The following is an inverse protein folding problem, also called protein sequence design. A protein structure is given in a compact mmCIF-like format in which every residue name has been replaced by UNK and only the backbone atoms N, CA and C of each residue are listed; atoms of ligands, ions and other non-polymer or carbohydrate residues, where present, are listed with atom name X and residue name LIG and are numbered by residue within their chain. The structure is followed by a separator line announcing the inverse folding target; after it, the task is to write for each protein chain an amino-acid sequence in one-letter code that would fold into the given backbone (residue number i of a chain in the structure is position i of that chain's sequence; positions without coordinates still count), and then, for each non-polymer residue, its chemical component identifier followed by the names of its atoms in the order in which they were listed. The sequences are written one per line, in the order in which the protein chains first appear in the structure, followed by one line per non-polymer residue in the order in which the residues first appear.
data_IF_826276086196
#
_entry.id   IF_826276086196
#
_cell.length_a   1.000
_cell.length_b   1.000
_cell.length_c   1.000
_cell.angle_alpha   90.00
_cell.angle_beta   90.00
_cell.angle_gamma   90.00
#
_symmetry.space_group_name_H-M   'P 1'
#
loop_
_entity.id
_entity.type
_entity.pdbx_description
1 polymer ?
#
# COMPACT_ATOMS: atom_id res chain seq x y z
N UNK A 1 22.94 -27.33 11.75
CA UNK A 1 23.03 -26.15 10.80
C UNK A 1 23.83 -25.94 9.81
N UNK A 2 25.30 -26.50 9.67
CA UNK A 2 26.03 -27.07 8.35
C UNK A 2 25.44 -27.25 7.29
N UNK A 3 24.70 -28.60 7.49
CA UNK A 3 24.01 -29.39 6.27
C UNK A 3 22.83 -28.60 6.07
N UNK A 4 22.19 -27.93 6.54
CA UNK A 4 20.87 -26.88 6.04
C UNK A 4 21.52 -25.45 5.32
N UNK A 5 22.36 -24.98 5.86
CA UNK A 5 23.42 -23.92 4.98
C UNK A 5 23.63 -24.37 3.20
N UNK A 6 24.05 -25.75 3.26
CA UNK A 6 25.01 -26.67 2.30
C UNK A 6 23.84 -26.48 1.54
N UNK A 7 22.97 -27.09 1.63
CA UNK A 7 21.43 -27.22 1.59
C UNK A 7 21.03 -26.22 0.04
N UNK A 8 21.03 -24.96 0.89
CA UNK A 8 20.29 -23.37 0.46
C UNK A 8 20.98 -23.31 -0.06
N UNK A 9 22.57 -23.50 -0.38
CA UNK A 9 23.67 -22.37 -1.11
C UNK A 9 23.97 -23.23 -2.58
N UNK A 10 23.21 -24.54 -2.43
CA UNK A 10 23.45 -25.74 -3.48
C UNK A 10 22.00 -25.40 -4.49
N UNK A 11 20.90 -25.21 -3.71
CA UNK A 11 19.41 -24.39 -4.67
C UNK A 11 19.46 -23.47 -5.25
N UNK A 12 19.87 -22.43 -4.65
CA UNK A 12 20.61 -20.77 -4.72
C UNK A 12 20.92 -21.10 -6.37
N UNK A 13 22.53 -21.96 -6.19
CA UNK A 13 23.37 -21.95 -7.55
C UNK A 13 22.93 -22.73 -8.78
N UNK A 14 22.02 -23.86 -8.10
CA UNK A 14 21.70 -24.99 -9.25
C UNK A 14 20.58 -24.11 -10.42
N UNK A 15 19.83 -22.74 -9.86
CA UNK A 15 18.84 -22.22 -10.70
C UNK A 15 19.77 -20.79 -11.54
N UNK A 16 20.64 -20.69 -10.97
CA UNK A 16 21.80 -19.23 -11.71
C UNK A 16 22.14 -20.22 -13.21
N UNK A 17 22.00 -21.44 -13.28
CA UNK A 17 23.40 -22.06 -13.96
C UNK A 17 22.26 -22.15 -15.74
N UNK A 18 21.04 -21.69 -16.04
CA UNK A 18 20.24 -22.05 -16.93
C UNK A 18 20.41 -20.80 -17.89
N UNK A 19 20.63 -19.65 -17.73
CA UNK A 19 20.67 -18.39 -18.23
C UNK A 19 21.68 -18.09 -19.43
N UNK A 20 21.44 -18.10 -20.86
CA UNK A 20 22.13 -18.05 -21.96
C UNK A 20 22.86 -16.78 -21.84
N UNK A 21 23.89 -16.99 -22.96
CA UNK A 21 24.82 -15.56 -22.69
C UNK A 21 24.78 -14.33 -23.90
N UNK A 22 23.67 -13.30 -22.93
CA UNK A 22 23.86 -11.86 -23.21
C UNK A 22 22.88 -11.22 -22.77
N UNK A 23 23.40 -10.43 -21.64
CA UNK A 23 22.93 -9.06 -21.32
C UNK A 23 24.00 -8.90 -20.28
N UNK A 24 24.41 -7.32 -20.37
CA UNK A 24 25.45 -6.21 -19.85
C UNK A 24 25.73 -6.57 -18.20
N UNK A 25 26.73 -6.02 -17.78
CA UNK A 25 27.39 -6.17 -16.14
C UNK A 25 26.70 -5.40 -15.39
N UNK A 26 25.82 -4.20 -15.86
CA UNK A 26 25.25 -3.51 -14.48
C UNK A 26 24.06 -5.10 -14.00
N UNK A 27 23.35 -5.36 -14.84
CA UNK A 27 22.19 -6.49 -14.37
C UNK A 27 23.58 -7.67 -13.77
N UNK A 28 24.50 -8.03 -14.29
CA UNK A 28 25.29 -9.16 -13.06
C UNK A 28 25.09 -8.00 -11.72
N UNK A 29 25.91 -7.41 -11.65
CA UNK A 29 25.58 -6.58 -9.89
C UNK A 29 24.89 -6.06 -9.58
N UNK A 30 23.55 -6.35 -9.64
CA UNK A 30 22.39 -5.98 -9.37
C UNK A 30 21.81 -7.28 -8.93
N UNK A 31 22.05 -8.38 -9.49
CA UNK A 31 21.43 -9.58 -9.21
C UNK A 31 21.93 -10.44 -8.24
N UNK A 32 24.09 -10.06 -8.18
CA UNK A 32 24.94 -10.46 -6.91
C UNK A 32 24.19 -9.71 -5.81
N UNK A 33 23.83 -8.79 -6.08
CA UNK A 33 23.59 -7.58 -4.58
C UNK A 33 21.89 -8.20 -3.96
N UNK A 34 21.08 -8.42 -4.82
CA UNK A 34 19.96 -8.91 -4.67
C UNK A 34 20.01 -10.39 -4.14
N UNK A 35 20.84 -11.00 -4.50
CA UNK A 35 21.12 -12.80 -3.75
C UNK A 35 21.83 -12.88 -2.27
N UNK A 36 22.90 -11.69 -2.25
CA UNK A 36 23.40 -11.01 -0.69
C UNK A 36 22.43 -10.81 0.20
N UNK A 37 21.84 -9.99 -0.12
CA UNK A 37 20.31 -9.41 0.59
C UNK A 37 19.50 -10.47 0.93
N UNK A 38 18.77 -11.29 -0.14
CA UNK A 38 17.88 -12.43 0.18
C UNK A 38 18.41 -13.01 1.17
N UNK A 39 20.10 -13.52 0.99
CA UNK A 39 20.75 -14.39 1.84
C UNK A 39 20.98 -14.07 3.17
N UNK A 40 21.12 -12.91 3.52
CA UNK A 40 21.00 -12.18 4.39
C UNK A 40 19.72 -11.97 5.61
N UNK A 41 18.65 -11.47 4.48
CA UNK A 41 17.13 -11.22 5.47
C UNK A 41 16.73 -12.60 5.59
N UNK A 42 17.04 -13.79 5.07
CA UNK A 42 16.06 -14.96 5.36
C UNK A 42 16.83 -15.87 6.88
N UNK A 43 18.41 -15.41 6.58
CA UNK A 43 19.11 -15.99 8.31
C UNK A 43 18.76 -14.97 8.90
N UNK A 44 18.47 -13.92 9.12
CA UNK A 44 17.84 -12.91 10.07
C UNK A 44 16.54 -13.41 10.41
N UNK A 45 15.61 -13.63 9.35
CA UNK A 45 14.27 -14.33 9.59
C UNK A 45 14.02 -15.94 10.51
N UNK A 46 14.95 -16.58 10.17
CA UNK A 46 15.28 -18.19 10.68
C UNK A 46 15.52 -17.73 12.14
N UNK A 47 16.80 -16.70 12.39
CA UNK A 47 16.91 -16.40 13.70
C UNK A 47 15.91 -16.04 14.43
N UNK A 48 14.97 -15.23 14.23
CA UNK A 48 14.07 -14.54 14.86
C UNK A 48 12.70 -15.25 15.05
N UNK A 49 13.00 -16.72 13.95
CA UNK A 49 11.69 -17.62 14.13
C UNK A 49 12.50 -18.58 15.35
N UNK A 50 13.51 -19.09 15.27
CA UNK A 50 13.88 -20.72 16.37
C UNK A 50 13.94 -19.70 17.86
N UNK A 51 13.64 -17.94 17.76
CA UNK A 51 13.15 -17.88 19.28
C UNK A 51 14.17 -18.32 20.28
N UNK A 52 14.96 -18.83 20.04
CA UNK A 52 16.58 -19.18 21.44
C UNK A 52 17.59 -18.50 21.04
N UNK A 53 17.45 -17.62 20.36
CA UNK A 53 18.62 -16.71 19.63
C UNK A 53 17.94 -15.28 20.09
N UNK A 54 18.63 -14.70 21.13
CA UNK A 54 18.38 -13.19 21.47
C UNK A 54 18.03 -12.35 20.25
N UNK A 55 17.00 -11.12 20.38
CA UNK A 55 17.03 -10.24 19.80
C UNK A 55 17.49 -8.97 19.20
N UNK A 56 18.67 -8.89 19.72
CA UNK A 56 19.83 -8.51 19.03
C UNK A 56 20.67 -9.01 18.32
N UNK A 57 20.78 -10.06 18.35
CA UNK A 57 21.69 -10.97 17.70
C UNK A 57 21.01 -11.40 16.11
N UNK A 58 20.10 -11.55 15.88
CA UNK A 58 18.93 -11.69 14.64
C UNK A 58 19.24 -10.44 13.83
N UNK A 59 18.30 -9.01 14.88
CA UNK A 59 18.71 -7.85 14.33
C UNK A 59 20.35 -7.65 13.70
N UNK A 60 21.59 -8.04 14.41
CA UNK A 60 22.55 -7.97 13.88
C UNK A 60 22.86 -8.29 12.39
N UNK A 61 22.54 -9.74 12.11
CA UNK A 61 22.43 -10.37 11.08
C UNK A 61 21.52 -9.33 9.37
N UNK A 62 20.90 -9.20 10.04
CA UNK A 62 19.80 -8.64 9.11
C UNK A 62 19.31 -7.13 8.87
N UNK A 63 20.34 -6.64 10.06
CA UNK A 63 20.40 -4.85 10.03
C UNK A 63 19.33 -4.25 10.13
N UNK A 64 18.12 -4.99 10.58
CA UNK A 64 16.85 -4.46 11.45
C UNK A 64 16.51 -4.76 12.62
N UNK A 65 16.02 -4.06 13.52
CA UNK A 65 15.34 -4.33 14.58
C UNK A 65 13.81 -4.69 15.05
N UNK A 66 13.36 -5.90 14.47
CA UNK A 66 11.87 -6.57 14.56
C UNK A 66 11.35 -6.71 15.44
N UNK A 67 10.79 -5.35 16.38
CA UNK A 67 10.32 -5.77 17.75
C UNK A 67 8.87 -4.86 18.10
N UNK A 68 7.77 -5.35 18.82
CA UNK A 68 6.74 -4.56 19.88
C UNK A 68 7.25 -3.18 19.99
N UNK A 69 8.30 -3.19 20.61
CA UNK A 69 8.65 -1.32 21.02
C UNK A 69 8.70 -0.70 19.94
N UNK A 70 9.85 -1.19 18.62
CA UNK A 70 9.83 -0.14 17.01
C UNK A 70 8.51 0.27 16.88
N UNK A 71 7.43 -0.85 16.73
CA UNK A 71 6.02 -0.50 16.42
C UNK A 71 5.35 0.75 17.43
N UNK A 72 5.36 -0.18 18.93
CA UNK A 72 4.59 1.26 19.84
C UNK A 72 5.29 2.31 19.71
N UNK A 73 6.96 2.74 19.34
CA UNK A 73 7.30 4.12 19.20
C UNK A 73 6.71 4.77 18.10
N UNK A 74 6.68 3.92 17.04
CA UNK A 74 6.06 4.60 15.42
C UNK A 74 4.85 4.57 15.89
N UNK A 75 3.64 4.33 16.84
CA UNK A 75 2.20 4.20 16.67
C UNK A 75 2.38 5.71 18.10
N UNK A 76 3.52 5.93 18.62
CA UNK A 76 3.42 7.09 19.76
C UNK A 76 4.45 8.99 18.78
N UNK A 77 4.59 8.16 17.50
CA UNK A 77 5.12 9.14 16.98
C UNK A 77 4.33 10.63 16.54
N UNK A 78 5.16 11.24 16.07
CA UNK A 78 4.52 12.68 15.01
C UNK A 78 3.98 12.07 13.89
N UNK A 79 4.64 11.01 13.27
CA UNK A 79 4.49 10.69 11.67
C UNK A 79 2.71 9.60 11.74
N UNK A 80 2.92 8.85 12.81
CA UNK A 80 1.76 7.86 13.44
C UNK A 80 0.56 9.49 13.49
N UNK A 81 1.01 10.08 14.29
CA UNK A 81 -0.21 11.11 14.80
C UNK A 81 -0.83 12.26 13.21
N UNK A 82 0.23 12.15 12.65
CA UNK A 82 -0.05 13.38 11.29
C UNK A 82 -0.77 12.36 10.20
N UNK A 83 -0.46 11.01 9.82
CA UNK A 83 -1.16 10.37 9.45
C UNK A 83 -2.67 10.17 9.34
N UNK A 84 -2.72 9.63 11.12
CA UNK A 84 -3.67 9.28 11.25
C UNK A 84 -4.97 10.66 11.26
N UNK A 85 -4.63 11.95 11.69
CA UNK A 85 -5.36 13.24 10.97
C UNK A 85 -4.95 13.41 10.23
N UNK A 86 -4.73 13.30 8.64
CA UNK A 86 -4.41 13.43 7.11
C UNK A 86 -5.85 12.37 6.60
N UNK A 87 -5.63 11.07 7.09
CA UNK A 87 -6.71 10.01 6.90
C UNK A 87 -8.00 10.43 7.22
N UNK A 88 -8.25 11.77 8.13
CA UNK A 88 -9.77 12.32 8.13
C UNK A 88 -9.76 12.96 7.00
N UNK A 89 -8.82 13.58 6.09
CA UNK A 89 -9.22 14.85 5.17
C UNK A 89 -9.88 14.62 3.83
N UNK A 90 -9.41 13.21 3.27
CA UNK A 90 -9.86 12.49 2.80
C UNK A 90 -10.99 11.67 2.80
N UNK A 91 -11.33 11.37 4.09
CA UNK A 91 -12.63 10.34 4.31
C UNK A 91 -13.24 10.48 3.54
N UNK A 92 -14.39 11.89 3.53
CA UNK A 92 -15.35 11.89 2.88
C UNK A 92 -14.93 12.49 1.10
N UNK A 93 -13.84 12.30 0.96
CA UNK A 93 -13.42 12.65 -0.89
C UNK A 93 -13.71 10.95 -1.67
N UNK A 94 -13.74 10.69 -2.90
CA UNK A 94 -14.13 9.42 -3.79
C UNK A 94 -12.20 9.17 -3.56
N UNK A 95 -12.45 7.74 -4.10
CA UNK A 95 -10.63 6.83 -3.77
C UNK A 95 -10.31 7.55 -4.70
N UNK A 96 -10.43 8.00 -6.12
CA UNK A 96 -9.85 8.76 -6.82
C UNK A 96 -8.88 9.97 -6.58
N UNK A 97 -9.45 10.13 -5.29
CA UNK A 97 -9.31 11.40 -4.59
C UNK A 97 -8.11 11.09 -2.85
N UNK A 98 -7.91 9.91 -3.04
CA UNK A 98 -7.37 9.49 -1.59
C UNK A 98 -6.03 9.06 -1.76
N UNK A 99 -5.31 9.14 -0.57
CA UNK A 99 -4.13 8.31 -0.51
C UNK A 99 -4.06 7.29 0.48
N UNK A 100 -3.66 6.14 -0.46
CA UNK A 100 -4.07 4.92 0.25
C UNK A 100 -2.08 4.83 0.27
N UNK A 101 -1.97 4.39 1.63
CA UNK A 101 -0.99 4.07 1.87
C UNK A 101 -0.53 2.36 1.59
N UNK A 102 0.27 2.11 1.00
CA UNK A 102 0.27 0.66 0.43
C UNK A 102 1.30 -0.15 0.54
N UNK A 103 1.45 -1.54 0.77
CA UNK A 103 2.61 -2.21 0.74
C UNK A 103 2.37 -3.58 -0.47
N UNK A 104 3.72 -3.93 -1.26
CA UNK A 104 3.24 -4.34 -2.43
C UNK A 104 3.05 -5.82 -1.72
N UNK A 105 2.93 -6.86 -2.21
CA UNK A 105 2.59 -8.43 -1.88
C UNK A 105 2.48 -8.56 -0.42
N UNK A 106 1.57 -7.95 0.59
CA UNK A 106 1.84 -7.54 1.86
C UNK A 106 1.83 -8.73 2.75
N UNK A 107 1.08 -9.95 2.02
CA UNK A 107 0.77 -11.50 2.36
C UNK A 107 2.43 -11.82 2.28
N UNK A 108 3.32 -12.22 1.52
CA UNK A 108 5.08 -12.38 1.29
C UNK A 108 5.76 -11.96 2.31
N UNK A 109 5.82 -12.19 3.36
CA UNK A 109 6.35 -11.77 4.23
C UNK A 109 7.16 -13.14 5.65
N UNK A 110 8.56 -11.93 5.82
CA UNK A 110 8.78 -13.20 6.73
C UNK A 110 8.66 -13.15 8.04
N UNK A 111 7.53 -12.76 8.26
CA UNK A 111 6.76 -13.07 9.63
C UNK A 111 6.23 -14.73 9.60
N UNK A 112 5.90 -14.78 8.82
CA UNK A 112 5.30 -16.20 8.28
C UNK A 112 5.94 -17.16 8.17
N UNK A 113 5.52 -18.73 8.32
CA UNK A 113 6.50 -19.59 7.95
C UNK A 113 7.21 -19.77 6.68
N UNK A 114 8.46 -20.38 7.12
CA UNK A 114 9.07 -20.84 5.67
C UNK A 114 8.42 -21.75 4.77
N UNK A 115 8.02 -21.05 3.43
CA UNK A 115 8.07 -22.07 2.23
C UNK A 115 8.59 -20.98 1.68
N UNK A 116 8.47 -21.72 0.22
CA UNK A 116 9.16 -21.19 -1.30
C UNK A 116 8.82 -19.60 -1.31
N UNK A 117 7.72 -19.00 -1.32
CA UNK A 117 7.23 -18.12 -1.13
C UNK A 117 8.33 -16.86 -0.29
N UNK A 118 8.48 -17.45 1.14
CA UNK A 118 8.84 -16.75 2.56
C UNK A 118 10.60 -16.83 2.33
N UNK A 119 11.18 -17.83 0.97
CA UNK A 119 12.41 -17.54 0.92
C UNK A 119 12.79 -16.07 0.07
N UNK A 120 11.66 -15.41 -0.42
CA UNK A 120 12.36 -14.36 -1.03
C UNK A 120 10.96 -13.00 -0.70
N UNK A 121 11.10 -13.20 1.02
CA UNK A 121 10.03 -12.09 1.41
C UNK A 121 9.70 -10.36 0.81
N UNK A 122 8.90 -10.17 0.38
CA UNK A 122 8.17 -8.18 -0.03
C UNK A 122 8.41 -7.79 1.20
N UNK A 123 7.96 -8.31 2.79
CA UNK A 123 7.66 -7.97 3.87
C UNK A 123 8.38 -8.57 4.86
N UNK A 124 9.17 -7.54 6.02
CA UNK A 124 9.29 -8.34 7.22
C UNK A 124 8.53 -8.48 8.32
N UNK A 125 7.34 -7.57 8.25
CA UNK A 125 6.53 -7.83 9.05
C UNK A 125 5.15 -8.39 8.94
N UNK A 126 4.35 -8.76 9.68
CA UNK A 126 2.71 -9.17 9.26
C UNK A 126 1.97 -8.06 8.94
N UNK A 127 1.11 -9.03 8.07
CA UNK A 127 -0.02 -7.71 7.47
C UNK A 127 -0.56 -6.96 8.69
N UNK A 128 -0.81 -7.71 9.55
CA UNK A 128 -1.39 -6.96 10.82
C UNK A 128 -0.50 -5.60 11.58
N UNK A 129 0.77 -6.02 11.29
CA UNK A 129 1.80 -4.41 11.70
C UNK A 129 1.73 -3.64 10.12
N UNK A 130 1.50 -4.29 9.03
CA UNK A 130 1.54 -3.18 8.00
C UNK A 130 1.03 -2.35 8.39
N UNK A 131 -0.60 -2.93 8.33
CA UNK A 131 -1.57 -2.08 9.05
C UNK A 131 -1.70 -1.05 10.44
N UNK A 132 -0.82 -1.64 11.05
CA UNK A 132 -0.06 -0.69 12.38
C UNK A 132 0.36 0.47 11.55
N UNK A 133 1.26 0.07 11.01
CA UNK A 133 2.06 1.48 10.18
C UNK A 133 1.50 2.02 9.32
N UNK A 134 0.10 2.68 9.48
CA UNK A 134 -0.58 3.35 8.56
C UNK A 134 -1.10 3.09 7.62
N UNK A 135 -0.83 1.65 6.73
CA UNK A 135 -1.31 1.09 5.17
C UNK A 135 -2.59 0.61 5.88
N UNK A 136 -3.59 1.60 4.69
CA UNK A 136 -4.75 1.41 4.26
C UNK A 136 -4.72 0.28 2.63
N UNK A 137 -4.23 -0.05 2.04
CA UNK A 137 -4.54 -0.82 1.10
C UNK A 137 -2.78 -1.77 0.79
N UNK A 138 -4.08 -2.76 1.02
CA UNK A 138 -2.67 -4.52 1.26
C UNK A 138 -3.40 -5.56 -0.16
N UNK A 139 -2.18 -6.06 -0.12
CA UNK A 139 -2.08 -7.31 -1.29
C UNK A 139 -2.05 -8.32 -0.90
N UNK A 140 -2.82 -9.20 -1.09
CA UNK A 140 -2.84 -10.82 -1.38
C UNK A 140 -2.55 -11.50 -2.78
N UNK A 141 -1.36 -12.49 -3.09
CA UNK A 141 -1.71 -13.19 -4.68
C UNK A 141 -2.04 -14.69 -4.23
N UNK A 142 -3.25 -14.77 -4.81
CA UNK A 142 -4.03 -16.28 -4.61
C UNK A 142 -3.63 -16.67 -5.94
N UNK A 143 -3.23 -18.19 -5.50
CA UNK A 143 -3.00 -19.55 -6.13
C UNK A 143 -3.81 -20.46 -6.52
N UNK A 144 -4.34 -21.18 -7.28
CA UNK A 144 -4.46 -22.62 -7.01
C UNK A 144 -3.19 -23.21 -6.62
N UNK A 145 -3.67 -24.32 -5.98
CA UNK A 145 -2.44 -25.30 -5.41
C UNK A 145 -2.79 -26.99 -4.74
N UNK A 146 -2.09 -27.77 -5.03
CA UNK A 146 -2.89 -28.46 -4.19
C UNK A 146 -2.88 -29.15 -2.71
N UNK A 147 -3.69 -29.47 -2.46
CA UNK A 147 -3.89 -29.68 -1.51
C UNK A 147 -2.81 -29.90 -0.11
N UNK A 148 -2.27 -28.92 0.35
CA UNK A 148 -1.17 -29.08 2.08
C UNK A 148 -1.12 -30.42 2.22
N UNK A 149 -2.13 -31.26 2.72
CA UNK A 149 -1.98 -32.07 3.67
C UNK A 149 -1.69 -33.86 2.87
N UNK A 150 -2.43 -33.73 1.71
CA UNK A 150 -2.68 -34.91 0.98
C UNK A 150 -2.78 -34.76 -0.29
N UNK A 151 -2.11 -34.43 -1.29
CA UNK A 151 -2.28 -33.87 -3.06
C UNK A 151 -3.67 -34.60 -3.59
N UNK A 152 -3.63 -36.05 -2.90
CA UNK A 152 -4.67 -37.00 -3.44
C UNK A 152 -6.54 -36.93 -2.80
N UNK A 153 -6.51 -35.62 -1.78
CA UNK A 153 -7.57 -35.28 -1.19
C UNK A 153 -8.49 -34.57 -1.17
N UNK A 154 -8.43 -33.82 -2.68
CA UNK A 154 -9.56 -33.60 -3.44
C UNK A 154 -9.02 -32.17 -4.03
N UNK A 155 -9.76 -31.50 -4.77
CA UNK A 155 -9.42 -29.97 -5.37
C UNK A 155 -8.50 -29.46 -5.27
N UNK A 156 -8.03 -28.37 -6.01
CA UNK A 156 -6.86 -27.42 -5.15
C UNK A 156 -7.18 -26.25 -4.50
N UNK A 157 -6.16 -26.55 -3.21
CA UNK A 157 -6.97 -25.00 -2.64
C UNK A 157 -6.62 -23.70 -3.01
N UNK A 158 -6.67 -22.72 -2.19
CA UNK A 158 -6.78 -21.34 -2.40
C UNK A 158 -5.09 -20.82 -1.38
N UNK A 159 -4.14 -20.84 -1.91
CA UNK A 159 -2.79 -20.19 -1.16
C UNK A 159 -2.46 -19.24 -1.59
N UNK A 160 -1.38 -18.34 -0.13
CA UNK A 160 -0.98 -16.48 -0.34
C UNK A 160 0.10 -17.54 -0.90
N UNK A 161 0.57 -16.87 -2.39
CA UNK A 161 2.13 -17.24 -2.55
C UNK A 161 2.57 -16.17 -3.80
N UNK A 162 3.68 -16.09 -3.66
CA UNK A 162 4.59 -15.30 -4.68
C UNK A 162 4.95 -16.40 -5.67
N UNK A 163 4.03 -16.07 -6.66
CA UNK A 163 4.82 -17.13 -7.94
C UNK A 163 4.44 -16.72 -9.30
N UNK A 164 5.46 -16.93 -10.38
CA UNK A 164 5.39 -16.88 -11.68
C UNK A 164 4.48 -17.81 -12.30
N UNK A 165 3.61 -17.74 -13.40
CA UNK A 165 2.66 -18.47 -13.91
C UNK A 165 3.40 -18.87 -14.94
N UNK A 166 3.80 -19.83 -15.15
CA UNK A 166 4.73 -20.11 -15.94
C UNK A 166 3.94 -21.58 -17.14
N UNK A 167 3.59 -20.98 -18.23
CA UNK A 167 3.30 -22.09 -19.01
C UNK A 167 4.23 -23.63 -19.83
N UNK A 168 3.17 -24.84 -19.19
CA UNK A 168 4.31 -26.15 -19.67
C UNK A 168 3.75 -26.81 -20.46
N UNK A 169 3.44 -26.98 -21.80
CA UNK A 169 2.33 -27.47 -23.07
C UNK A 169 1.38 -26.79 -22.61
N UNK A 170 -0.15 -27.69 -22.09
CA UNK A 170 -1.25 -27.31 -21.86
C UNK A 170 -1.25 -26.77 -20.51
N UNK A 171 -0.99 -27.24 -19.80
CA UNK A 171 -1.08 -26.72 -17.98
C UNK A 171 0.10 -25.54 -18.02
N UNK A 172 -0.82 -24.66 -16.64
CA UNK A 172 0.41 -23.21 -16.01
C UNK A 172 0.75 -24.15 -14.93
N UNK A 173 2.07 -23.77 -14.92
CA UNK A 173 2.69 -24.25 -13.24
C UNK A 173 2.93 -22.54 -12.84
N UNK A 174 2.73 -22.91 -11.34
CA UNK A 174 2.74 -21.67 -9.98
C UNK A 174 4.09 -21.98 -9.70
N UNK A 175 5.14 -21.51 -10.27
CA UNK A 175 6.64 -21.73 -10.08
C UNK A 175 6.83 -20.38 -9.06
N UNK A 176 7.51 -20.85 -7.64
CA UNK A 176 7.65 -20.14 -6.61
C UNK A 176 6.38 -20.35 -5.25
N UNK A 177 5.31 -21.68 -5.70
CA UNK A 177 4.46 -22.02 -4.69
C UNK A 177 4.93 -23.41 -4.25
N UNK A 178 5.13 -23.55 -2.80
CA UNK A 178 4.91 -24.81 -2.34
C UNK A 178 3.81 -24.98 -1.17
N UNK A 179 4.11 -25.03 0.35
CA UNK A 179 3.19 -25.89 1.14
C UNK A 179 3.03 -23.86 1.51
N UNK A 180 2.58 -22.88 0.70
CA UNK A 180 1.87 -21.73 1.28
C UNK A 180 0.80 -21.64 2.04
N UNK A 181 0.50 -20.81 2.78
CA UNK A 181 -0.20 -20.00 4.10
C UNK A 181 -1.82 -20.29 3.19
N UNK A 182 -3.05 -21.14 3.43
CA UNK A 182 -4.41 -20.38 2.43
C UNK A 182 -4.65 -19.35 2.91
N UNK A 183 -5.39 -18.99 1.83
CA UNK A 183 -5.89 -17.45 1.88
C UNK A 183 -6.64 -17.41 2.86
N UNK A 184 -7.77 -17.99 3.18
CA UNK A 184 -8.31 -18.09 4.19
C UNK A 184 -7.44 -17.32 5.79
N UNK A 185 -6.02 -17.83 5.91
CA UNK A 185 -5.58 -17.32 7.14
C UNK A 185 -5.11 -16.18 6.81
N UNK A 186 -5.25 -15.26 5.25
CA UNK A 186 -4.83 -13.53 5.43
C UNK A 186 -5.89 -12.74 5.66
N UNK A 187 -7.14 -13.74 5.02
CA UNK A 187 -8.28 -13.16 5.12
C UNK A 187 -8.96 -12.83 6.63
N UNK A 188 -8.78 -13.99 7.46
CA UNK A 188 -8.54 -14.05 9.46
C UNK A 188 -7.66 -13.12 10.02
N UNK A 189 -6.61 -13.10 9.23
CA UNK A 189 -5.80 -11.65 9.89
C UNK A 189 -6.26 -10.45 9.42
N UNK A 190 -6.87 -10.19 8.62
CA UNK A 190 -6.76 -8.79 8.17
C UNK A 190 -8.61 -8.84 8.77
N UNK A 191 -9.38 -9.70 9.03
CA UNK A 191 -10.65 -9.29 10.24
C UNK A 191 -10.16 -9.65 11.24
N UNK A 192 -9.26 -10.04 12.00
CA UNK A 192 -8.99 -9.58 13.08
C UNK A 192 -8.83 -8.18 13.45
N UNK A 193 -7.62 -7.62 13.08
CA UNK A 193 -7.93 -6.39 12.81
C UNK A 193 -8.51 -5.54 12.61
N UNK A 194 -9.38 -5.60 11.53
CA UNK A 194 -10.30 -4.89 11.73
C UNK A 194 -11.36 -4.62 12.81
N UNK A 195 -11.35 -5.84 13.69
CA UNK A 195 -12.09 -6.19 14.61
C UNK A 195 -12.27 -5.02 16.15
N UNK A 196 -10.99 -5.36 16.19
CA UNK A 196 -10.49 -4.31 17.04
C UNK A 196 -10.60 -3.23 17.47
N UNK A 197 -11.16 -2.34 18.75
CA UNK A 197 -12.21 -1.86 19.08
C UNK A 197 -11.19 -0.13 18.44
N UNK A 198 -10.15 0.15 18.11
CA UNK A 198 -9.46 1.28 17.93
C UNK A 198 -9.48 1.34 16.17
N UNK A 199 -9.55 0.49 15.52
CA UNK A 199 -9.32 0.48 14.10
C UNK A 199 -11.29 0.73 13.66
N UNK A 200 -12.30 0.45 14.65
CA UNK A 200 -13.09 0.43 14.43
C UNK A 200 -13.85 1.66 12.95
N UNK A 201 -13.00 2.44 12.91
CA UNK A 201 -13.20 3.09 11.78
C UNK A 201 -12.46 3.30 10.33
N UNK A 202 -11.98 2.48 10.47
CA UNK A 202 -10.84 1.92 9.26
C UNK A 202 -11.44 1.42 8.45
N UNK A 203 -11.54 1.63 7.04
CA UNK A 203 -11.57 0.98 5.69
C UNK A 203 -10.22 0.43 5.06
N UNK A 204 -10.54 -0.99 4.35
CA UNK A 204 -8.83 -1.21 3.83
C UNK A 204 -9.30 -1.59 2.53
N UNK A 205 -8.55 -1.38 1.52
CA UNK A 205 -8.35 -1.74 0.15
C UNK A 205 -7.54 -2.88 0.01
N UNK A 206 -8.29 -4.03 0.19
CA UNK A 206 -7.71 -5.65 -0.38
C UNK A 206 -7.40 -5.75 -1.36
N UNK A 207 -5.88 -5.36 -2.44
CA UNK A 207 -5.57 -6.13 -4.04
C UNK A 207 -5.82 -7.46 -3.52
N UNK A 208 -6.41 -8.10 -4.49
CA UNK A 208 -6.11 -9.45 -5.17
C UNK A 208 -5.92 -9.52 -6.19
N UNK A 209 -4.02 -9.79 -6.36
CA UNK A 209 -3.69 -10.28 -7.51
C UNK A 209 -3.90 -12.27 -7.74
N UNK A 210 -5.04 -12.28 -8.77
CA UNK A 210 -5.90 -13.72 -8.91
C UNK A 210 -4.78 -14.02 -10.06
N UNK A 211 -4.39 -15.59 -9.60
CA UNK A 211 -3.75 -16.36 -10.43
C UNK A 211 -4.36 -17.93 -10.39
N UNK A 212 -5.68 -17.86 -10.07
CA UNK A 212 -6.20 -19.14 -10.22
C UNK A 212 -6.83 -19.72 -11.43
N UNK A 213 -6.48 -19.31 -12.61
CA UNK A 213 -6.57 -19.74 -13.90
C UNK A 213 -7.72 -20.04 -14.98
N UNK A 214 -9.01 -18.98 -14.07
CA UNK A 214 -10.18 -19.29 -14.52
C UNK A 214 -10.61 -20.36 -13.90
N UNK A 215 -10.27 -21.53 -13.04
CA UNK A 215 -10.54 -22.34 -12.64
C UNK A 215 -12.09 -22.26 -11.45
N UNK A 216 -12.95 -22.80 -12.04
CA UNK A 216 -14.27 -22.31 -11.67
C UNK A 216 -14.14 -23.03 -9.89
N UNK A 217 -13.86 -23.86 -9.55
CA UNK A 217 -13.74 -24.50 -8.78
C UNK A 217 -13.14 -24.05 -7.73
N UNK A 218 -11.44 -23.44 -7.77
CA UNK A 218 -11.07 -22.29 -7.35
C UNK A 218 -11.43 -20.71 -6.41
N UNK A 219 -12.23 -20.36 -7.45
CA UNK A 219 -12.76 -19.02 -7.77
C UNK A 219 -13.95 -19.20 -6.92
N UNK A 220 -14.75 -20.22 -6.74
CA UNK A 220 -15.78 -20.86 -5.87
C UNK A 220 -15.51 -20.81 -4.56
N UNK A 221 -14.29 -21.42 -4.31
CA UNK A 221 -13.61 -21.61 -3.00
C UNK A 221 -13.03 -20.40 -2.46
N UNK A 222 -12.18 -19.58 -3.18
CA UNK A 222 -11.85 -18.29 -2.66
C UNK A 222 -13.17 -17.48 -2.59
N UNK A 223 -14.02 -17.44 -3.21
CA UNK A 223 -15.34 -16.68 -2.58
C UNK A 223 -16.24 -17.06 -1.24
N UNK A 224 -16.24 -18.04 -0.89
CA UNK A 224 -16.41 -19.12 0.14
C UNK A 224 -15.66 -18.31 1.43
N UNK A 225 -14.16 -18.36 0.96
CA UNK A 225 -13.13 -17.89 1.73
C UNK A 225 -13.64 -16.67 2.66
N UNK A 226 -13.95 -15.44 1.52
CA UNK A 226 -13.92 -13.89 2.01
C UNK A 226 -15.72 -14.18 2.15
N UNK A 227 -16.50 -15.15 1.81
CA UNK A 227 -18.01 -14.48 2.72
C UNK A 227 -17.97 -15.15 4.07
N UNK A 228 -17.13 -15.98 4.18
CA UNK A 228 -16.99 -16.80 5.37
C UNK A 228 -16.33 -15.91 6.46
N UNK A 229 -15.34 -15.36 5.57
CA UNK A 229 -14.47 -14.80 6.93
C UNK A 229 -14.75 -13.15 6.69
N UNK A 230 -14.68 -12.84 5.54
CA UNK A 230 -15.24 -11.07 5.38
C UNK A 230 -16.77 -10.92 5.83
N UNK A 231 -17.47 -11.16 4.73
CA UNK A 231 -19.06 -11.13 4.60
C UNK A 231 -19.29 -10.29 4.49
N UNK A 232 -20.09 -9.81 5.65
CA UNK A 232 -20.79 -8.53 5.72
C UNK A 232 -20.12 -7.16 5.85
N UNK A 233 -19.03 -7.51 6.09
CA UNK A 233 -17.75 -6.16 6.13
C UNK A 233 -17.40 -6.25 4.38
N UNK A 234 -17.54 -6.50 3.68
CA UNK A 234 -17.27 -6.38 2.34
C UNK A 234 -17.93 -5.22 1.49
N UNK A 235 -17.78 -4.15 0.75
CA UNK A 235 -18.35 -3.43 0.43
C UNK A 235 -18.69 -4.19 -1.31
N UNK A 236 -19.73 -4.95 -1.93
CA UNK A 236 -19.71 -5.55 -2.64
C UNK A 236 -20.01 -5.02 -4.53
N UNK A 237 -19.76 -5.54 -5.45
CA UNK A 237 -20.10 -4.84 -6.84
C UNK A 237 -22.23 -4.55 -6.53
N UNK A 238 -22.86 -5.19 -5.95
CA UNK A 238 -24.09 -5.07 -5.83
C UNK A 238 -24.18 -4.02 -4.91
N UNK A 239 -23.43 -3.35 -3.70
CA UNK A 239 -23.61 -2.28 -2.79
C UNK A 239 -23.56 -0.60 -3.76
N UNK A 240 -22.56 -1.45 -5.33
CA UNK A 240 -22.78 -0.08 -6.34
C UNK A 240 -23.51 -0.50 -7.22
N UNK A 241 -24.68 -1.15 -7.55
CA UNK A 241 -25.75 -1.32 -8.02
C UNK A 241 -25.44 -2.21 -9.71
N UNK A 242 -24.12 -3.53 -9.45
CA UNK A 242 -23.90 -3.68 -10.24
C UNK A 242 -24.39 -5.65 -9.50
N UNK A 243 -24.57 -6.29 -10.36
CA UNK A 243 -24.20 -7.83 -9.71
C UNK A 243 -22.83 -9.18 -9.69
N UNK A 244 -22.25 -8.46 -10.92
CA UNK A 244 -21.15 -9.28 -10.55
C UNK A 244 -19.93 -8.38 -11.44
N UNK A 245 -18.72 -8.78 -11.26
CA UNK A 245 -17.70 -8.04 -12.09
C UNK A 245 -17.66 -6.70 -12.27
N UNK A 246 -18.21 -5.69 -11.70
CA UNK A 246 -18.34 -4.14 -11.74
C UNK A 246 -16.85 -3.79 -11.74
N UNK A 247 -16.43 -2.90 -12.13
CA UNK A 247 -15.40 -2.25 -11.69
C UNK A 247 -15.21 -1.47 -10.03
N UNK A 248 -13.65 -1.24 -10.32
CA UNK A 248 -13.50 -0.47 -8.55
C UNK A 248 -14.50 0.65 -8.34
N UNK A 249 -15.09 0.80 -7.62
CA UNK A 249 -16.31 2.46 -7.65
C UNK A 249 -15.33 3.47 -6.86
N UNK A 250 -14.85 4.10 -8.15
CA UNK A 250 -13.70 5.34 -8.02
C UNK A 250 -14.71 6.71 -7.16
N UNK A 251 -15.68 6.56 -7.30
CA UNK A 251 -16.40 7.90 -6.76
C UNK A 251 -16.84 7.60 -5.06
N UNK A 252 -16.99 6.91 -5.38
CA UNK A 252 -17.01 6.04 -3.03
C UNK A 252 -15.80 6.62 -2.31
N UNK A 253 -16.67 6.75 -1.50
CA UNK A 253 -15.56 7.32 -0.33
C UNK A 253 -16.05 6.54 0.95
N UNK A 254 -14.19 6.36 1.22
CA UNK A 254 -14.35 5.78 2.88
C UNK A 254 -15.57 6.18 3.36
N UNK A 255 -16.18 7.22 3.35
CA UNK A 255 -16.78 7.46 4.66
C UNK A 255 -18.44 6.60 4.02
N UNK A 256 -18.81 6.58 3.10
CA UNK A 256 -19.75 5.62 2.26
C UNK A 256 -19.42 4.31 2.68
N UNK A 257 -18.83 3.67 2.37
CA UNK A 257 -18.21 2.61 2.63
C UNK A 257 -18.92 1.90 4.16
N UNK A 258 -18.44 2.87 4.66
CA UNK A 258 -18.70 2.98 6.48
C UNK A 258 -20.62 3.04 6.90
N UNK A 259 -20.65 3.56 5.94
CA UNK A 259 -22.53 4.45 6.29
C UNK A 259 -23.45 3.32 5.48
N UNK A 260 -22.97 2.44 4.41
CA UNK A 260 -23.15 1.62 4.46
C UNK A 260 -22.77 -0.06 5.36
N UNK A 261 -22.36 0.48 6.24
CA UNK A 261 -21.80 -0.80 7.40
C UNK A 261 -20.46 -1.39 6.79
N UNK A 262 -19.81 -1.40 5.64
CA UNK A 262 -18.96 -1.79 5.01
C UNK A 262 -17.40 -1.58 5.89
N UNK A 263 -16.78 -2.25 5.60
CA UNK A 263 -15.32 -1.61 6.15
C UNK A 263 -13.84 -2.54 5.16
N UNK A 264 -14.19 -2.85 4.11
CA UNK A 264 -13.14 -4.04 3.02
C UNK A 264 -13.86 -3.56 1.89
N UNK A 265 -12.61 -2.90 0.51
CA UNK A 265 -13.05 -2.65 -0.56
C UNK A 265 -11.92 -3.94 -1.15
N UNK A 266 -12.62 -5.04 -1.81
CA UNK A 266 -11.96 -6.24 -2.75
C UNK A 266 -11.75 -5.57 -4.09
N UNK A 267 -10.66 -5.68 -4.50
CA UNK A 267 -10.29 -5.22 -5.57
C UNK A 267 -9.70 -6.82 -6.46
N UNK A 268 -9.70 -7.07 -8.16
CA UNK A 268 -8.63 -7.65 -8.50
C UNK A 268 -9.52 -8.01 -9.98
N UNK A 269 -8.87 -8.68 -10.82
CA UNK A 269 -9.46 -8.91 -11.91
C UNK A 269 -10.84 -10.25 -11.83
N UNK A 270 -11.67 -9.78 -13.30
CA UNK A 270 -13.11 -10.37 -13.20
C UNK A 270 -12.58 -12.40 -12.92
N UNK A 271 -13.49 -12.82 -12.57
CA UNK A 271 -13.23 -14.33 -12.48
C UNK A 271 -14.67 -15.52 -12.33
N UNK A 272 -14.97 -16.27 -12.71
CA UNK A 272 -15.96 -17.24 -13.10
C UNK A 272 -17.04 -17.25 -11.51
N UNK A 273 -17.84 -17.94 -11.45
CA UNK A 273 -18.92 -18.30 -10.18
C UNK A 273 -19.17 -17.21 -9.55
N UNK A 274 -19.09 -17.20 -8.37
CA UNK A 274 -19.48 -16.43 -7.09
C UNK A 274 -18.56 -15.50 -6.93
N UNK A 275 -17.29 -15.40 -7.39
CA UNK A 275 -16.17 -14.36 -7.47
C UNK A 275 -16.33 -13.06 -7.75
N UNK A 276 -17.04 -12.97 -8.88
CA UNK A 276 -17.38 -11.80 -9.33
C UNK A 276 -18.38 -10.59 -9.02
N UNK A 277 -19.12 -11.65 -7.85
CA UNK A 277 -19.70 -10.98 -6.61
C UNK A 277 -19.22 -10.68 -5.53
N UNK A 278 -17.79 -10.98 -5.22
CA UNK A 278 -17.51 -10.73 -3.89
C UNK A 278 -16.35 -9.36 -4.14
N UNK A 279 -15.50 -9.88 -5.71
CA UNK A 279 -14.16 -8.71 -6.55
C UNK A 279 -15.03 -7.76 -7.40
N UNK A 280 -14.41 -6.66 -7.19
CA UNK A 280 -14.65 -5.33 -8.04
C UNK A 280 -13.61 -5.84 -8.96
N UNK A 281 -13.98 -5.54 -10.35
CA UNK A 281 -12.90 -5.67 -11.22
C UNK A 281 -11.79 -4.60 -11.63
N UNK A 282 -10.38 -4.99 -11.55
CA UNK A 282 -9.81 -3.96 -12.44
C UNK A 282 -9.66 -3.39 -13.51
N UNK A 283 -10.66 -2.22 -13.50
CA UNK A 283 -11.48 -1.58 -14.54
C UNK A 283 -10.63 -1.02 -15.54
N UNK A 284 -10.92 -0.50 -16.30
CA UNK A 284 -10.03 0.44 -17.33
C UNK A 284 -9.41 1.60 -16.69
N UNK A 285 -10.26 2.22 -15.55
CA UNK A 285 -10.04 3.27 -15.09
C UNK A 285 -8.63 3.09 -13.65
N UNK A 286 -7.97 1.68 -13.70
CA UNK A 286 -7.01 0.96 -12.48
C UNK A 286 -5.78 1.67 -13.56
N UNK A 287 -4.99 2.74 -13.28
CA UNK A 287 -3.49 2.39 -13.86
C UNK A 287 -2.45 2.23 -13.11
N UNK A 288 -1.84 1.24 -13.22
CA UNK A 288 -0.21 0.59 -12.21
C UNK A 288 1.06 0.46 -13.49
N UNK A 289 2.33 0.78 -12.64
CA UNK A 289 3.53 0.31 -12.93
C UNK A 289 4.06 0.37 -11.67
N UNK A 290 5.48 -0.81 -12.04
CA UNK A 290 6.56 -0.37 -11.26
C UNK A 290 7.20 1.06 -11.30
N UNK A 291 7.80 0.96 -10.17
CA UNK A 291 8.48 1.87 -10.21
C UNK A 291 9.86 1.98 -11.00
N UNK A 292 10.75 3.65 -11.48
CA UNK A 292 11.99 3.26 -12.14
C UNK A 292 12.78 3.16 -10.91
N UNK A 293 14.57 2.74 -11.84
CA UNK A 293 15.64 2.81 -10.76
C UNK A 293 15.83 4.53 -10.24
N UNK A 294 16.11 4.98 -9.18
CA UNK A 294 16.43 5.65 -8.71
C UNK A 294 16.12 7.46 -8.81
N UNK A 295 15.23 7.73 -7.96
CA UNK A 295 14.64 8.57 -7.64
C UNK A 295 13.97 9.46 -8.82
N UNK A 296 13.52 8.85 -10.03
CA UNK A 296 13.32 8.87 -11.38
C UNK A 296 11.87 9.81 -11.71
N UNK A 297 10.82 9.41 -10.78
CA UNK A 297 9.56 10.04 -10.63
C UNK A 297 9.61 11.82 -10.43
N UNK A 298 8.83 12.68 -11.59
CA UNK A 298 8.94 13.65 -11.56
C UNK A 298 8.55 14.40 -10.36
N UNK A 299 9.18 15.85 -9.81
CA UNK A 299 9.06 16.60 -9.00
C UNK A 299 7.50 17.27 -9.23
N UNK A 300 6.95 18.08 -8.65
CA UNK A 300 6.20 19.32 -9.05
C UNK A 300 6.82 20.40 -9.38
N UNK A 301 6.21 20.84 -10.65
CA UNK A 301 5.34 20.60 -11.49
C UNK A 301 5.46 20.00 -12.41
N UNK A 302 6.61 19.41 -12.98
CA UNK A 302 7.08 18.56 -14.04
C UNK A 302 5.90 16.88 -13.87
N UNK A 303 5.22 16.97 -12.69
CA UNK A 303 4.71 15.41 -12.68
C UNK A 303 3.46 16.03 -13.56
N UNK A 304 3.20 17.51 -13.74
CA UNK A 304 1.69 17.36 -14.49
C UNK A 304 1.51 16.78 -15.73
N UNK A 305 2.73 16.82 -16.48
CA UNK A 305 2.61 16.00 -17.78
C UNK A 305 2.30 14.36 -17.39
N UNK A 306 2.76 13.58 -16.79
CA UNK A 306 2.05 12.35 -16.83
C UNK A 306 0.76 12.43 -15.76
N UNK A 307 0.60 13.46 -14.97
CA UNK A 307 -0.81 13.36 -14.23
C UNK A 307 -1.43 13.15 -15.77
N UNK A 308 -1.41 14.00 -16.82
CA UNK A 308 -2.46 14.28 -17.81
C UNK A 308 -2.50 13.09 -18.85
N UNK A 309 -1.36 12.26 -19.26
CA UNK A 309 -0.73 11.37 -20.04
C UNK A 309 -1.56 9.84 -19.34
N UNK A 310 -2.06 10.22 -18.04
CA UNK A 310 -2.31 8.76 -17.02
C UNK A 310 -3.34 8.86 -16.70
N UNK A 311 -3.91 10.11 -16.93
CA UNK A 311 -5.18 10.82 -16.75
C UNK A 311 -5.80 10.28 -15.11
N UNK A 312 -4.90 11.50 -14.14
CA UNK A 312 -5.33 11.17 -12.74
C UNK A 312 -6.48 11.58 -12.06
N UNK A 313 -7.53 12.76 -12.77
CA UNK A 313 -8.64 12.86 -12.75
C UNK A 313 -9.52 12.01 -12.60
N UNK A 314 -9.28 10.73 -13.76
CA UNK A 314 -10.25 9.68 -13.98
C UNK A 314 -10.05 8.24 -13.60
N UNK A 315 -8.57 8.01 -13.42
CA UNK A 315 -7.90 7.57 -13.21
C UNK A 315 -7.14 6.59 -11.56
N UNK A 316 -7.28 5.32 -11.09
CA UNK A 316 -6.60 5.25 -9.48
C UNK A 316 -5.14 4.99 -10.15
N UNK A 317 -4.10 5.59 -9.55
CA UNK A 317 -2.66 5.49 -9.95
C UNK A 317 -2.12 4.65 -8.88
N UNK A 318 -1.66 3.78 -8.95
CA UNK A 318 -0.69 2.93 -8.14
C UNK A 318 0.55 2.86 -8.81
N UNK A 319 2.24 2.87 -8.02
CA UNK A 319 2.90 2.66 -8.41
C UNK A 319 3.47 1.72 -7.28
N UNK A 320 4.59 0.83 -7.10
CA UNK A 320 4.97 0.17 -6.66
C UNK A 320 6.17 -0.38 -6.55
N UNK A 321 6.87 -0.51 -5.54
CA UNK A 321 8.67 -1.66 -5.67
C UNK A 321 8.24 -2.46 -5.88
N UNK A 322 9.80 -3.32 -6.47
CA UNK A 322 9.66 -4.72 -6.36
C UNK A 322 11.37 -5.14 -5.67
N UNK A 323 11.19 -6.13 -4.34
CA UNK A 323 12.50 -6.01 -3.91
C UNK A 323 12.95 -7.47 -4.33
N UNK A 324 11.98 -8.19 -4.54
CA UNK A 324 12.48 -9.67 -4.74
C UNK A 324 13.58 -10.20 -5.88
N UNK A 325 14.11 -11.32 -5.77
CA UNK A 325 14.84 -12.05 -6.48
C UNK A 325 14.28 -12.48 -7.45
N UNK A 326 12.99 -13.32 -7.09
CA UNK A 326 12.14 -13.75 -8.24
C UNK A 326 11.83 -13.15 -9.44
N UNK A 327 11.55 -11.83 -8.90
CA UNK A 327 11.36 -10.69 -9.71
C UNK A 327 12.16 -10.51 -10.98
N UNK A 328 13.32 -10.41 -10.26
CA UNK A 328 14.68 -9.97 -10.96
C UNK A 328 15.17 -11.11 -11.74
N UNK A 329 15.02 -12.10 -11.70
CA UNK A 329 15.63 -13.25 -11.93
C UNK A 329 14.59 -14.05 -13.66
N UNK A 330 13.10 -13.58 -13.29
CA UNK A 330 12.47 -14.06 -13.90
C UNK A 330 11.91 -12.82 -15.42
N UNK A 331 12.43 -11.43 -15.13
CA UNK A 331 12.56 -10.20 -16.09
C UNK A 331 13.59 -10.86 -17.29
N UNK A 332 12.84 -11.35 -18.35
CA UNK A 332 13.46 -11.92 -19.49
C UNK A 332 13.74 -10.70 -20.54
N UNK A 333 12.47 -9.62 -19.90
CA UNK A 333 12.82 -8.50 -21.01
C UNK A 333 13.68 -7.51 -21.12
N UNK A 334 15.11 -7.60 -20.17
CA UNK A 334 15.98 -6.60 -19.72
C UNK A 334 15.81 -5.46 -19.15
N UNK A 335 14.56 -5.35 -19.09
CA UNK A 335 13.99 -3.52 -18.17
C UNK A 335 13.96 -3.30 -16.61
N UNK A 336 14.93 -4.60 -15.92
CA UNK A 336 15.03 -4.46 -15.13
C UNK A 336 13.66 -4.90 -13.95
N UNK A 337 13.88 -5.47 -12.52
CA UNK A 337 13.11 -5.07 -11.69
C UNK A 337 12.68 -4.02 -11.18
N UNK A 338 11.62 -3.71 -11.05
CA UNK A 338 11.18 -2.35 -10.00
C UNK A 338 12.47 -1.61 -9.26
N UNK A 339 12.44 -0.71 -9.55
CA UNK A 339 13.73 0.15 -8.34
C UNK A 339 13.03 -0.08 -6.79
N UNK A 340 13.76 0.47 -6.09
CA UNK A 340 13.70 1.15 -4.54
C UNK A 340 12.68 2.20 -4.92
N UNK A 341 11.14 2.23 -4.06
CA UNK A 341 10.57 4.01 -3.69
C UNK A 341 11.76 4.08 -3.03
N UNK A 342 11.93 5.20 -2.94
CA UNK A 342 13.01 6.06 -1.68
C UNK A 342 12.03 7.14 -1.22
N UNK A 343 11.88 7.45 -0.07
CA UNK A 343 11.36 8.94 0.49
C UNK A 343 11.63 10.06 -0.44
N UNK A 344 12.31 10.74 -1.06
CA UNK A 344 12.23 11.55 -1.89
C UNK A 344 11.13 11.15 -3.09
N UNK A 345 11.49 10.22 -3.78
CA UNK A 345 10.44 9.78 -4.79
C UNK A 345 9.20 9.40 -3.96
N UNK A 346 8.36 9.00 -2.87
CA UNK A 346 7.48 9.20 -2.52
C UNK A 346 6.67 10.59 -2.15
N UNK A 347 7.48 11.17 -1.95
CA UNK A 347 6.83 12.78 -1.32
C UNK A 347 6.71 13.14 -2.81
N UNK A 348 7.37 13.50 -3.76
CA UNK A 348 6.61 13.11 -5.14
C UNK A 348 5.83 12.82 -5.63
N UNK A 349 5.31 11.49 -5.43
CA UNK A 349 4.56 10.66 -5.89
C UNK A 349 2.73 11.80 -5.30
N UNK A 350 3.33 11.74 -4.01
CA UNK A 350 2.42 12.21 -3.11
C UNK A 350 1.64 13.43 -3.07
N UNK A 351 3.28 14.51 -3.54
CA UNK A 351 2.87 15.95 -4.15
C UNK A 351 1.60 16.30 -6.09
N UNK A 352 1.78 14.69 -6.37
CA UNK A 352 1.81 14.57 -7.59
C UNK A 352 -0.12 14.05 -7.64
N UNK A 353 -0.23 13.47 -6.51
CA UNK A 353 -1.88 12.65 -6.05
C UNK A 353 -1.58 11.34 -6.76
N UNK A 354 -0.25 10.33 -6.54
CA UNK A 354 -0.63 9.07 -6.82
C UNK A 354 -1.56 8.40 -5.39
N UNK A 355 -2.18 7.77 -6.00
CA UNK A 355 -3.02 7.10 -5.07
C UNK A 355 -2.63 6.04 -3.70
N UNK A 356 -1.86 4.77 -4.72
CA UNK A 356 -1.01 3.95 -3.68
C UNK A 356 0.03 3.78 -4.32
N UNK A 357 0.93 4.64 -2.86
CA UNK A 357 2.45 3.87 -3.41
C UNK A 357 3.14 2.36 -2.22
N UNK A 358 3.11 1.29 -3.10
CA UNK A 358 3.11 0.00 -2.79
C UNK A 358 4.78 0.37 -2.38
N UNK A 359 5.20 -0.01 -1.19
CA UNK A 359 6.10 -0.45 -0.36
C UNK A 359 6.80 -2.15 -0.40
N UNK A 360 7.32 -2.71 -0.29
CA UNK A 360 8.64 -3.50 0.25
C UNK A 360 9.41 -2.84 1.59
N UNK A 361 9.46 -4.29 2.13
CA UNK A 361 10.38 -3.69 3.34
C UNK A 361 10.21 -3.07 4.12
N UNK A 362 8.82 -2.42 4.21
CA UNK A 362 8.73 -1.65 5.01
C UNK A 362 8.85 -1.83 6.68
N UNK A 363 8.91 -0.70 7.73
CA UNK A 363 9.65 -0.86 9.17
C UNK A 363 9.11 0.53 9.71
N UNK A 364 8.92 0.55 10.85
CA UNK A 364 8.80 1.38 11.64
C UNK A 364 9.12 2.82 11.55
N UNK A 365 10.86 2.69 11.54
CA UNK A 365 11.44 4.08 11.29
C UNK A 365 11.87 4.29 10.04
N UNK A 366 10.78 3.47 9.02
CA UNK A 366 11.21 3.99 7.23
C UNK A 366 10.97 5.47 7.38
N UNK A 367 11.89 6.50 6.71
CA UNK A 367 11.49 7.22 6.43
C UNK A 367 10.90 7.73 5.29
N UNK A 368 10.06 6.74 4.38
CA UNK A 368 9.04 6.84 3.77
C UNK A 368 7.36 6.99 4.18
N UNK A 369 7.53 6.59 5.81
CA UNK A 369 6.11 6.64 5.98
C UNK A 369 6.10 8.41 6.69
N UNK A 370 7.19 9.10 6.64
CA UNK A 370 7.02 10.39 6.98
C UNK A 370 7.08 11.31 5.99
N UNK A 371 7.35 10.48 4.16
CA UNK A 371 7.21 11.24 3.30
C UNK A 371 5.81 10.67 2.85
N UNK A 372 4.91 9.99 3.45
CA UNK A 372 3.76 10.30 3.04
C UNK A 372 2.66 11.44 3.33
N UNK A 373 3.68 11.52 4.47
CA UNK A 373 2.60 13.15 4.93
C UNK A 373 3.02 13.99 4.48
N UNK A 374 1.84 15.02 3.89
CA UNK A 374 1.46 15.76 3.02
C UNK A 374 1.01 17.16 3.89
N UNK A 375 0.16 16.89 4.98
CA UNK A 375 -0.68 17.94 5.57
C UNK A 375 0.27 18.58 6.79
N UNK A 376 0.16 17.83 7.71
CA UNK A 376 0.85 18.70 8.99
C UNK A 376 2.63 18.71 9.09
N UNK A 377 2.90 19.86 9.52
CA UNK A 377 4.51 19.87 10.38
C UNK A 377 5.00 19.07 11.00
N UNK A 378 6.23 18.69 11.10
CA UNK A 378 7.10 17.86 12.35
C UNK A 378 6.08 18.62 13.51
N UNK A 379 5.77 17.57 14.21
CA UNK A 379 5.33 17.64 15.67
C UNK A 379 3.76 18.61 15.87
N UNK A 380 3.63 18.79 14.62
CA UNK A 380 1.61 19.67 14.63
C UNK A 380 0.84 18.05 14.18
N UNK A 381 -0.12 18.79 14.87
CA UNK A 381 -1.10 19.84 16.03
C UNK A 381 0.09 20.25 17.01
N UNK A 382 0.32 20.88 17.56
CA UNK A 382 0.99 21.14 19.09
C UNK A 382 0.07 21.55 19.85
N UNK A 383 0.39 21.01 20.84
CA UNK A 383 -0.24 21.20 22.47
C UNK A 383 -0.56 22.75 22.75
N UNK A 384 0.13 23.78 22.46
CA UNK A 384 0.07 25.06 22.74
C UNK A 384 -0.54 25.60 21.67
N UNK A 385 -0.68 25.05 20.34
CA UNK A 385 -1.30 25.90 19.36
C UNK A 385 -2.62 25.88 19.18
N UNK A 386 -3.56 26.78 18.91
CA UNK A 386 -4.76 27.38 18.45
C UNK A 386 -5.75 26.46 17.84
N UNK A 387 -7.08 26.33 17.67
CA UNK A 387 -7.83 24.97 17.72
C UNK A 387 -8.18 25.40 15.35
N UNK A 388 -7.46 26.27 14.81
CA UNK A 388 -7.56 26.15 13.45
C UNK A 388 -6.41 25.85 13.21
N UNK A 389 -6.36 24.75 11.63
CA UNK A 389 -5.34 25.10 10.86
C UNK A 389 -4.81 25.90 10.08
N UNK A 390 -3.89 26.37 9.71
CA UNK A 390 -3.16 27.17 8.53
C UNK A 390 -2.19 26.22 7.94
N UNK A 391 -2.01 26.07 6.73
CA UNK A 391 -1.10 26.00 5.71
C UNK A 391 0.16 27.18 5.73
N UNK A 392 1.87 26.78 6.30
CA UNK A 392 2.74 27.50 6.12
C UNK A 392 3.34 27.94 4.78
N UNK A 393 4.92 28.62 4.94
CA UNK A 393 5.46 28.41 4.09
C UNK A 393 6.30 27.89 2.89
N UNK A 394 6.07 26.31 3.63
CA UNK A 394 6.51 25.23 3.54
C UNK A 394 5.56 24.41 2.97
N UNK A 395 4.05 25.18 3.02
CA UNK A 395 3.60 24.01 2.49
C UNK A 395 2.33 22.90 3.42
N UNK A 396 3.27 23.13 5.23
CA UNK A 396 2.62 22.14 6.17
C UNK A 396 1.26 23.20 6.52
N UNK A 397 0.60 21.88 7.45
CA UNK A 397 0.29 22.85 8.59
C UNK A 397 0.77 22.78 9.67
N UNK A 398 -0.27 24.27 10.57
CA UNK A 398 0.23 24.37 12.25
C UNK A 398 -1.13 24.28 12.40
N UNK A 399 -0.83 23.90 13.90
CA UNK A 399 -1.93 24.69 14.78
C UNK A 399 -1.82 25.81 15.16
N UNK A 400 -2.87 27.00 14.70
CA UNK A 400 -2.50 28.37 15.03
C UNK A 400 -4.51 28.93 15.34
N UNK A 401 -3.77 30.05 16.28
CA UNK A 401 -4.95 31.16 16.49
C UNK A 401 -6.60 31.10 15.39
N UNK A 402 -7.14 31.09 15.49
CA UNK A 402 -8.69 31.43 14.53
C UNK A 402 -8.33 32.79 13.81
N UNK A 403 -7.46 33.38 14.00
CA UNK A 403 -7.30 34.88 13.73
C UNK A 403 -8.12 35.14 12.40
N UNK A 404 -9.17 36.21 12.52
CA UNK A 404 -9.97 36.73 11.10
C UNK A 404 -9.28 37.45 10.47
N UNK A 405 -8.03 38.05 10.72
CA UNK A 405 -7.41 38.62 9.60
C UNK A 405 -6.40 37.35 8.61
N UNK A 406 -6.55 36.47 8.79
CA UNK A 406 -5.55 35.66 7.53
C UNK A 406 -6.57 35.46 6.23
N UNK A 407 -5.64 35.63 5.03
CA UNK A 407 -6.15 34.99 3.96
C UNK A 407 -6.89 33.10 4.33
N UNK A 408 -7.63 33.21 3.88
CA UNK A 408 -8.46 31.70 3.42
C UNK A 408 -8.04 30.95 2.25
N UNK A 409 -7.92 29.76 2.07
CA UNK A 409 -7.58 28.64 1.25
C UNK A 409 -9.37 28.39 0.50
N UNK A 410 -9.65 29.13 -0.44
CA UNK A 410 -10.75 28.65 -0.90
C UNK A 410 -10.62 28.18 -2.30
N UNK A 411 -11.50 27.04 -2.73
CA UNK A 411 -11.37 26.09 -3.86
C UNK A 411 -12.59 26.52 -4.91
N UNK A 412 -12.92 26.06 -6.27
CA UNK A 412 -14.05 26.65 -6.73
C UNK A 412 -14.12 25.36 -7.35
N UNK A 413 -15.16 24.70 -7.92
CA UNK A 413 -15.98 23.39 -8.02
C UNK A 413 -15.07 22.55 -9.24
N UNK A 414 -14.02 23.43 -9.98
CA UNK A 414 -12.75 22.29 -10.68
C UNK A 414 -12.16 21.95 -10.00
N UNK A 415 -11.92 22.61 -8.58
CA UNK A 415 -10.48 22.19 -7.58
C UNK A 415 -9.52 23.30 -7.79
N UNK A 416 -9.99 24.35 -8.32
CA UNK A 416 -8.66 25.23 -8.56
C UNK A 416 -8.92 26.60 -7.02
N UNK A 417 -7.50 25.86 -6.52
CA UNK A 417 -7.05 26.68 -5.34
C UNK A 417 -6.92 28.48 -6.03
N UNK A 418 -7.50 29.04 -4.29
CA UNK A 418 -6.85 30.33 -4.56
C UNK A 418 -7.15 31.11 -3.12
N UNK A 419 -6.37 32.19 -2.88
CA UNK A 419 -6.10 32.80 -1.18
C UNK A 419 -6.20 34.01 -1.74
N UNK A 420 -7.41 34.45 -1.01
CA UNK A 420 -7.80 35.32 -0.48
C UNK A 420 -8.71 35.31 0.90
N UNK A 421 -8.74 36.50 1.94
CA UNK A 421 -9.48 37.39 2.82
C UNK A 421 -10.83 37.23 2.95
N UNK A 422 -11.51 36.94 2.25
CA UNK A 422 -12.57 36.21 2.31
C UNK A 422 -12.81 35.48 0.62
N UNK A 423 -13.28 34.37 0.69
CA UNK A 423 -13.64 33.14 -0.30
C UNK A 423 -14.82 34.04 -1.96
N UNK A 424 -14.28 34.90 -2.87
CA UNK A 424 -14.48 34.65 -3.79
C UNK A 424 -15.96 34.48 -4.54
N UNK A 425 -16.87 34.98 -4.77
CA UNK A 425 -18.16 33.87 -5.38
C UNK A 425 -17.64 33.01 -6.70
N UNK A 426 -18.53 32.27 -6.25
CA UNK A 426 -17.88 30.89 -7.15
C UNK A 426 -16.81 29.78 -6.50
N UNK A 427 -16.41 30.76 -5.37
CA UNK A 427 -15.37 29.58 -4.30
C UNK A 427 -16.22 29.17 -2.84
N UNK A 428 -15.13 28.03 -1.84
CA UNK A 428 -15.91 28.10 -0.90
C UNK A 428 -14.47 27.57 -0.01
N UNK A 429 -14.44 28.10 1.20
CA UNK A 429 -13.56 27.98 2.11
C UNK A 429 -13.22 26.79 2.36
N UNK A 430 -12.34 25.94 2.12
CA UNK A 430 -11.72 24.72 1.66
C UNK A 430 -10.67 24.17 2.68
N UNK A 431 -10.40 23.03 2.55
CA UNK A 431 -9.09 22.27 2.54
C UNK A 431 -8.57 21.04 2.13
N UNK A 432 -7.42 20.96 1.35
CA UNK A 432 -6.76 19.93 0.43
C UNK A 432 -7.51 18.77 1.03
N UNK A 433 -8.03 17.36 0.31
CA UNK A 433 -8.19 16.17 0.52
C UNK A 433 -7.01 15.22 0.21
N UNK A 434 -6.20 15.96 -0.65
CA UNK A 434 -4.66 14.86 -0.52
C UNK A 434 -3.46 16.00 -0.65
N UNK A 435 -2.31 15.01 -1.76
CA UNK A 435 -1.00 16.12 -1.22
C UNK A 435 -0.92 16.97 -2.30
N UNK A 436 -1.80 16.28 -3.57
CA UNK A 436 -1.52 17.19 -5.08
C UNK A 436 -2.68 18.86 -4.81
N UNK A 437 -3.31 18.25 -4.21
CA UNK A 437 -4.39 19.57 -3.57
C UNK A 437 -3.89 20.63 -2.57
N UNK A 438 -3.03 19.86 -1.76
CA UNK A 438 -2.06 20.67 -1.23
C UNK A 438 -0.68 21.40 -1.71
N UNK A 439 -0.04 20.84 -2.47
CA UNK A 439 0.49 21.66 -3.52
C UNK A 439 -0.15 22.47 -4.55
N UNK A 440 -0.91 22.26 -4.73
CA UNK A 440 -2.39 23.15 -5.53
C UNK A 440 -2.13 24.63 -4.55
N UNK A 441 -2.27 24.23 -3.56
CA UNK A 441 -3.29 25.86 -2.13
C UNK A 441 -1.36 25.96 -2.05
N UNK A 442 -0.64 25.31 -1.51
CA UNK A 442 0.64 26.21 -1.84
C UNK A 442 1.36 26.83 -2.52
N UNK A 443 1.25 26.72 -3.98
CA UNK A 443 1.29 27.43 -5.28
C UNK A 443 0.28 28.57 -5.17
N UNK A 444 -0.53 28.86 -5.08
CA UNK A 444 -1.45 29.55 -4.93
C UNK A 444 -1.63 30.43 -3.48
N UNK A 445 -0.92 29.88 -2.52
CA UNK A 445 -0.19 31.02 -1.48
C UNK A 445 0.74 31.64 -1.79
N UNK A 446 2.05 31.05 -2.60
CA UNK A 446 2.68 31.83 -3.18
C UNK A 446 2.49 32.71 -3.81
N UNK A 447 1.99 32.68 -4.66
CA UNK A 447 1.23 33.68 -6.03
C UNK A 447 0.48 34.61 -5.35
N UNK A 448 -0.01 34.72 -3.78
CA UNK A 448 -0.58 35.45 -3.10
C UNK A 448 0.19 36.40 -2.39
N UNK A 449 1.51 35.92 -2.54
CA UNK A 449 2.25 36.59 -1.01
C UNK A 449 2.02 35.82 0.26
N UNK A 450 1.16 34.98 0.20
CA UNK A 450 0.49 34.77 1.64
C UNK A 450 1.80 33.63 2.24
N UNK A 451 2.24 34.22 3.61
CA UNK A 451 2.92 33.28 4.41
C UNK A 451 2.14 32.16 5.16
N UNK A 452 0.91 32.37 5.50
CA UNK A 452 0.13 31.52 6.46
C UNK A 452 -1.45 31.42 6.05
N UNK A 453 -2.29 30.46 5.32
CA UNK A 453 -3.15 30.14 5.20
C UNK A 453 -4.47 29.60 5.80
N UNK A 454 -5.31 29.79 6.15
CA UNK A 454 -6.09 28.91 7.04
C UNK A 454 -7.19 28.41 6.41
N UNK A 455 -6.95 27.27 7.10
CA UNK A 455 -7.94 25.93 6.05
C UNK A 455 -9.15 25.89 6.95
N UNK A 456 -9.77 25.25 6.09
CA UNK A 456 -11.81 25.11 6.58
C UNK A 456 -11.32 23.26 7.44
N UNK A 457 -10.39 23.55 8.31
CA UNK A 457 -9.98 22.25 9.25
C UNK A 457 -10.04 23.34 10.54
N UNK A 458 -10.27 22.54 11.63
CA UNK A 458 -10.17 22.74 13.30
C UNK A 458 -10.75 21.89 14.23
N UNK A 459 -9.70 22.07 15.21
CA UNK A 459 -9.90 21.05 16.42
C UNK A 459 -11.19 21.75 17.49
N UNK A 460 -12.56 20.69 17.02
CA UNK A 460 -13.78 20.76 18.01
C UNK A 460 -13.36 20.10 19.45
N UNK A 461 -13.72 20.62 20.40
CA UNK A 461 -13.82 20.29 21.47
C UNK A 461 -14.16 18.48 21.87
N UNK A 462 -13.73 17.49 22.30
CA UNK A 462 -14.87 16.65 22.56
C UNK A 462 -14.95 15.92 20.77
N UNK A 463 -14.30 16.45 19.80
CA UNK A 463 -14.67 15.77 18.78
C UNK A 463 -13.18 15.39 17.97
N UNK A 464 -12.85 16.51 18.17
CA UNK A 464 -11.25 16.81 17.59
C UNK A 464 -11.19 17.12 16.19
N UNK A 465 -10.07 17.23 15.51
CA UNK A 465 -9.67 17.78 14.37
C UNK A 465 -10.59 17.33 13.35
N UNK A 466 -11.48 18.43 12.20
CA UNK A 466 -12.67 18.06 12.00
C UNK A 466 -12.85 19.01 10.73
N UNK A 467 -12.97 18.93 9.65
CA UNK A 467 -13.29 19.76 8.39
C UNK A 467 -14.44 20.09 8.34
N UNK A 468 -14.87 21.49 8.21
CA UNK A 468 -15.72 22.66 8.38
C UNK A 468 -16.77 22.57 7.10
#
# INVERSE_FOLDING_TARGET
MARLLGALTAVVLCVGLLIAPGAHAASVSDKVTRTIKVVRDDSAAECRRLQVVAHDVCSAVGGLDVSEQRMADYEGSWVHRALALQRGLDDAAPFLRQLLPHTHNSFNSAAYPVTLTQLDPNQLYSMRDQLRMDIRAIEMDIHKWPPVDNPLDGPDDVVLCHATRVPVGPAIVHAGCSVDRPFTRGLVELRTWLTEPQNAGAVVLLYLENALDGDVTAHERAAADIENVLGPLVYRPADHGAASCAPMPMDVSRAAIRAAGRRVLIVGNCGPGAWGSWVHLRGPQWNESGSGMGDDYPDYPACLAERAALRYDTHLIRRFEDSTWLATMADGTGQGSPGQVTAVETRRMVRCGVNLVGFDQLHPQDPRLAALVWSWAVNEPSASGGPCAAQGRDGRFRSVSCRPRRPRACVDRAGAWKVARRCPSGTTFSVPANGFENERLHEAAVAAGASSVLLAYRNAPGVGWTRQ
#
